data_IF_086784231374
#
_entry.id   IF_086784231374
#
_cell.length_a   1.000
_cell.length_b   1.000
_cell.length_c   1.000
_cell.angle_alpha   90.00
_cell.angle_beta   90.00
_cell.angle_gamma   90.00
#
_symmetry.space_group_name_H-M   'P 1'
#
loop_
_entity.id
_entity.type
_entity.pdbx_description
1 polymer ?
#
# COMPACT_ATOMS: atom_id res chain seq x y z
N UNK A 1 35.38 21.46 -3.62
CA UNK A 1 35.94 22.08 -4.77
C UNK A 1 37.22 21.34 -5.25
N UNK A 2 37.90 20.32 -3.81
CA UNK A 2 39.56 19.61 -4.15
C UNK A 2 38.96 18.24 -5.70
N UNK A 3 38.25 17.45 -5.23
CA UNK A 3 38.05 16.55 -6.47
C UNK A 3 37.39 17.28 -8.06
N UNK A 4 36.76 18.11 -8.24
CA UNK A 4 36.33 19.32 -9.51
C UNK A 4 37.77 19.61 -10.14
N UNK A 5 38.80 20.29 -9.73
CA UNK A 5 39.94 20.47 -10.11
C UNK A 5 41.15 19.70 -10.35
N UNK A 6 40.69 18.00 -9.32
CA UNK A 6 41.88 17.02 -9.43
C UNK A 6 41.00 16.67 -11.06
N UNK A 7 40.11 16.28 -11.24
CA UNK A 7 39.02 15.70 -12.35
C UNK A 7 39.87 16.47 -13.41
N UNK A 8 39.66 17.62 -13.54
CA UNK A 8 39.73 18.37 -14.56
C UNK A 8 41.33 18.59 -15.10
N UNK A 9 42.30 18.20 -13.86
CA UNK A 9 43.61 17.94 -14.21
C UNK A 9 44.00 16.72 -15.09
N UNK A 10 43.45 15.66 -14.98
CA UNK A 10 43.80 14.24 -15.53
C UNK A 10 42.98 14.18 -16.52
N UNK A 11 42.71 14.64 -17.44
CA UNK A 11 42.35 14.72 -18.93
C UNK A 11 41.35 14.21 -19.57
N UNK A 12 41.16 12.64 -18.69
CA UNK A 12 40.61 11.64 -18.51
C UNK A 12 39.91 11.19 -17.74
N UNK A 13 38.97 10.17 -17.44
CA UNK A 13 38.50 9.56 -15.76
C UNK A 13 37.58 8.35 -16.49
N UNK A 14 38.38 6.92 -16.17
CA UNK A 14 37.41 6.22 -15.99
C UNK A 14 36.19 6.28 -14.71
N UNK A 15 34.97 5.71 -15.20
CA UNK A 15 34.20 6.06 -14.03
C UNK A 15 33.26 4.57 -14.61
N UNK A 16 32.98 4.33 -13.26
CA UNK A 16 31.90 2.92 -12.78
C UNK A 16 30.82 3.21 -12.34
N UNK A 17 29.44 2.99 -13.26
CA UNK A 17 27.99 3.22 -12.69
C UNK A 17 27.39 2.11 -12.45
N UNK A 18 26.81 2.49 -11.03
CA UNK A 18 26.05 1.29 -10.78
C UNK A 18 24.86 1.57 -11.04
N UNK A 19 23.81 0.82 -11.95
CA UNK A 19 22.44 0.96 -12.48
C UNK A 19 21.58 0.81 -11.47
N UNK A 20 21.67 0.49 -10.60
CA UNK A 20 20.88 0.12 -9.42
C UNK A 20 21.17 0.61 -8.13
N UNK A 21 21.25 1.98 -7.50
CA UNK A 21 22.07 2.38 -6.69
C UNK A 21 22.28 1.86 -5.42
N UNK A 22 23.33 1.15 -4.58
CA UNK A 22 23.25 0.89 -3.21
C UNK A 22 22.58 1.64 -2.09
N UNK A 23 22.49 2.80 -2.08
CA UNK A 23 21.86 3.62 -1.38
C UNK A 23 21.54 5.40 -2.19
N UNK A 24 20.87 5.85 -1.60
CA UNK A 24 19.82 7.30 -1.99
C UNK A 24 19.78 8.15 -0.62
N UNK A 25 20.53 9.40 -1.10
CA UNK A 25 19.97 11.18 0.14
C UNK A 25 18.22 11.52 -1.07
N UNK A 26 17.52 11.49 -0.04
CA UNK A 26 16.63 12.57 0.19
C UNK A 26 16.54 13.15 0.66
N UNK A 27 17.43 14.18 0.12
CA UNK A 27 17.46 15.41 1.41
C UNK A 27 16.79 16.47 0.56
N UNK A 28 15.92 17.40 1.41
CA UNK A 28 14.91 18.96 1.11
C UNK A 28 15.52 19.45 2.55
N UNK A 29 15.90 20.93 2.24
CA UNK A 29 15.97 21.65 3.19
C UNK A 29 14.55 22.83 3.03
N UNK A 30 13.26 23.38 3.66
CA UNK A 30 12.60 24.09 3.50
C UNK A 30 12.96 25.65 4.18
N UNK A 31 12.95 26.42 3.15
CA UNK A 31 13.16 28.09 3.86
C UNK A 31 12.23 28.67 3.32
N UNK A 32 11.19 28.92 4.40
CA UNK A 32 10.21 30.22 4.17
C UNK A 32 10.42 31.61 3.77
N UNK A 33 9.25 32.24 2.95
CA UNK A 33 9.17 33.54 2.44
C UNK A 33 10.74 34.30 1.90
N UNK A 34 11.76 33.43 2.04
CA UNK A 34 12.99 34.02 0.94
C UNK A 34 13.65 32.56 0.68
N UNK A 35 14.62 32.70 -0.09
CA UNK A 35 15.95 32.29 -0.29
C UNK A 35 16.75 33.19 0.25
N UNK A 36 17.46 32.35 1.76
CA UNK A 36 18.48 32.00 2.31
C UNK A 36 19.86 33.10 1.91
N UNK A 37 20.27 34.32 2.54
CA UNK A 37 21.48 34.93 2.38
C UNK A 37 22.48 34.39 2.98
N UNK A 38 23.52 33.60 2.28
CA UNK A 38 24.25 33.33 2.72
C UNK A 38 24.85 31.96 2.23
N UNK A 39 25.49 31.02 2.61
CA UNK A 39 25.87 29.97 2.47
C UNK A 39 24.71 29.14 2.27
N UNK A 40 24.60 28.19 1.67
CA UNK A 40 23.58 27.56 1.22
C UNK A 40 23.86 26.03 1.34
N UNK A 41 24.82 25.40 2.12
CA UNK A 41 25.20 24.41 2.04
C UNK A 41 24.37 24.09 3.33
N UNK A 42 23.88 22.60 2.74
CA UNK A 42 23.32 21.62 3.74
C UNK A 42 24.18 20.08 3.68
N UNK A 43 24.48 20.34 5.21
CA UNK A 43 25.27 19.33 5.53
C UNK A 43 24.56 18.76 6.63
N UNK A 44 23.10 17.46 6.60
CA UNK A 44 22.51 17.28 8.03
C UNK A 44 23.38 16.37 9.03
N UNK A 45 23.50 15.94 10.64
CA UNK A 45 24.27 15.04 10.58
C UNK A 45 23.34 13.63 11.04
N UNK A 46 23.59 12.63 11.50
CA UNK A 46 23.02 11.51 11.80
C UNK A 46 21.71 11.90 12.32
N UNK A 47 21.71 12.77 13.03
CA UNK A 47 20.43 13.30 14.37
C UNK A 47 19.33 13.66 13.22
N UNK A 48 19.16 14.07 12.04
CA UNK A 48 18.52 15.07 11.42
C UNK A 48 18.25 13.81 9.88
N UNK A 49 18.56 13.03 10.25
CA UNK A 49 18.36 11.95 8.87
C UNK A 49 18.15 10.77 9.59
N UNK A 50 16.72 9.79 8.67
CA UNK A 50 16.50 8.83 9.07
C UNK A 50 17.05 7.53 7.71
N UNK A 51 17.29 6.41 8.56
CA UNK A 51 17.95 5.72 7.35
C UNK A 51 17.06 4.51 7.23
N UNK A 52 16.73 4.17 6.24
CA UNK A 52 15.78 3.65 5.50
C UNK A 52 16.61 2.12 4.67
N UNK A 53 16.72 0.83 5.06
CA UNK A 53 16.72 -0.70 4.68
C UNK A 53 15.51 -0.90 3.77
N UNK A 54 15.58 -0.16 2.50
CA UNK A 54 14.53 -0.20 1.62
C UNK A 54 14.29 -1.25 0.46
N UNK A 55 13.25 -2.30 1.01
CA UNK A 55 13.35 -3.35 0.07
C UNK A 55 12.00 -3.47 -0.98
N UNK A 56 12.54 -4.02 -2.74
CA UNK A 56 11.48 -3.79 -3.52
C UNK A 56 11.38 -5.19 -4.08
N UNK A 57 10.27 -5.97 -3.52
CA UNK A 57 9.90 -7.46 -3.87
C UNK A 57 9.79 -7.80 -5.51
N UNK A 58 9.93 -8.71 -5.84
CA UNK A 58 9.52 -9.00 -7.03
C UNK A 58 9.80 -10.19 -7.41
N UNK A 59 8.72 -11.34 -7.83
CA UNK A 59 9.08 -12.72 -8.35
C UNK A 59 9.97 -12.95 -8.98
N UNK A 60 10.52 -12.38 -9.82
CA UNK A 60 11.30 -12.39 -10.97
C UNK A 60 11.76 -11.04 -11.48
N UNK A 61 13.18 -10.48 -12.16
CA UNK A 61 13.88 -9.61 -12.76
C UNK A 61 12.39 -8.75 -13.26
N UNK A 62 12.07 -7.32 -12.79
CA UNK A 62 11.37 -6.38 -13.68
C UNK A 62 11.63 -4.62 -13.24
N UNK A 63 11.26 -4.09 -14.64
CA UNK A 63 11.89 -3.25 -14.38
C UNK A 63 10.12 -2.02 -13.58
N UNK A 64 11.36 -1.24 -12.69
CA UNK A 64 10.15 -0.40 -11.98
C UNK A 64 10.75 0.93 -11.68
N UNK A 65 10.24 1.91 -11.61
CA UNK A 65 10.58 3.24 -11.46
C UNK A 65 9.93 3.73 -10.03
N UNK A 66 10.65 4.82 -8.93
CA UNK A 66 10.31 5.27 -7.49
C UNK A 66 10.67 6.57 -7.82
N UNK A 67 9.84 7.01 -6.91
CA UNK A 67 10.14 8.99 -6.37
C UNK A 67 9.73 8.54 -4.78
N UNK A 68 10.86 9.87 -4.10
CA UNK A 68 9.64 10.19 -2.89
C UNK A 68 10.14 11.68 -2.58
N UNK A 69 8.91 11.97 -3.00
CA UNK A 69 8.51 13.22 -2.84
C UNK A 69 8.26 14.08 -1.52
N UNK A 70 9.28 15.07 -1.26
CA UNK A 70 9.17 16.06 -0.01
C UNK A 70 7.73 17.12 0.70
N UNK A 71 7.19 17.11 1.23
CA UNK A 71 6.57 18.31 1.40
C UNK A 71 6.80 18.43 3.09
N UNK A 72 6.97 20.25 2.96
CA UNK A 72 7.24 20.80 3.88
C UNK A 72 6.28 21.92 4.32
N UNK A 73 6.09 22.82 5.02
CA UNK A 73 5.84 24.40 5.26
C UNK A 73 5.95 25.23 4.52
N UNK A 74 6.87 25.14 4.06
CA UNK A 74 7.88 26.43 3.02
C UNK A 74 7.56 25.55 1.40
N UNK A 75 7.25 24.37 1.36
CA UNK A 75 6.84 24.61 0.49
C UNK A 75 5.70 22.73 -0.01
N UNK A 76 4.60 23.08 0.17
CA UNK A 76 3.34 22.39 0.74
C UNK A 76 3.08 21.71 -0.48
N UNK A 77 4.08 21.42 -1.85
CA UNK A 77 3.69 20.45 -3.08
C UNK A 77 5.23 19.69 -2.92
N UNK A 78 5.05 18.37 -3.26
CA UNK A 78 5.68 17.58 -3.78
C UNK A 78 6.57 17.49 -5.10
N UNK A 79 7.39 17.98 -5.64
CA UNK A 79 8.02 18.02 -6.73
C UNK A 79 8.98 16.96 -6.93
N UNK A 80 9.05 16.30 -8.32
CA UNK A 80 9.63 14.88 -8.46
C UNK A 80 9.37 14.31 -9.57
N UNK A 81 10.46 13.42 -10.49
CA UNK A 81 10.68 12.36 -11.07
C UNK A 81 10.44 11.33 -11.27
N UNK A 82 9.72 9.81 -11.69
CA UNK A 82 10.15 8.89 -11.20
C UNK A 82 11.05 8.36 -11.99
N UNK A 83 11.81 8.01 -10.83
CA UNK A 83 13.56 7.36 -11.53
C UNK A 83 13.67 5.51 -11.41
N UNK A 84 14.43 5.24 -12.71
CA UNK A 84 14.68 3.74 -12.43
C UNK A 84 15.32 2.84 -11.67
N UNK A 85 14.34 2.07 -11.24
CA UNK A 85 15.42 1.19 -10.32
C UNK A 85 14.35 -0.39 -10.84
N UNK A 86 15.44 -1.35 -11.60
CA UNK A 86 14.38 -2.94 -11.34
C UNK A 86 14.60 -3.83 -10.45
N UNK A 87 13.97 -4.14 -10.16
CA UNK A 87 13.39 -5.32 -8.96
C UNK A 87 13.58 -6.62 -9.46
N UNK A 88 13.84 -7.41 -8.29
CA UNK A 88 13.75 -7.13 -6.57
C UNK A 88 15.37 -6.74 -6.58
N UNK A 89 15.31 -5.90 -5.61
CA UNK A 89 16.19 -4.97 -5.07
C UNK A 89 16.52 -4.63 -3.36
N UNK A 90 17.41 -4.33 -3.01
CA UNK A 90 17.40 -3.75 -1.57
C UNK A 90 18.60 -2.19 -1.67
N UNK A 91 17.94 -1.36 -0.99
CA UNK A 91 18.99 0.29 -0.88
C UNK A 91 18.53 0.54 -0.03
N UNK A 92 19.89 0.98 0.82
CA UNK A 92 19.75 2.26 1.84
C UNK A 92 19.21 3.53 1.49
N UNK A 93 18.24 4.31 2.11
CA UNK A 93 18.25 5.28 1.85
C UNK A 93 17.79 6.04 2.91
N UNK A 94 19.19 7.11 3.07
CA UNK A 94 18.87 8.42 3.81
C UNK A 94 18.32 9.34 3.58
N UNK A 95 17.06 9.91 4.65
CA UNK A 95 15.67 10.78 4.25
C UNK A 95 16.01 11.73 5.39
N UNK A 96 15.76 13.06 5.13
CA UNK A 96 16.14 14.07 5.75
C UNK A 96 14.79 14.38 6.63
N UNK A 97 14.87 14.91 7.67
CA UNK A 97 13.52 15.20 8.89
C UNK A 97 13.34 16.51 9.59
N UNK A 98 13.53 17.14 8.33
CA UNK A 98 13.50 18.80 8.82
C UNK A 98 11.77 18.83 9.73
N UNK A 99 11.67 19.88 10.77
CA UNK A 99 10.28 20.09 11.10
C UNK A 99 9.88 20.37 10.59
N UNK A 100 8.01 19.89 10.39
CA UNK A 100 6.87 19.55 9.87
C UNK A 100 7.31 18.99 8.60
N UNK A 101 8.19 18.16 8.24
CA UNK A 101 8.61 17.68 7.05
C UNK A 101 7.58 16.76 7.23
N UNK A 102 7.18 16.08 5.54
CA UNK A 102 6.61 14.86 5.41
C UNK A 102 6.92 13.96 4.27
N UNK A 103 6.79 13.16 4.07
CA UNK A 103 7.32 12.41 2.30
C UNK A 103 5.94 11.70 2.05
N UNK A 104 6.08 12.17 0.55
CA UNK A 104 5.00 10.92 -0.30
C UNK A 104 5.50 9.89 -0.90
N UNK A 105 5.58 9.02 -1.19
CA UNK A 105 6.50 7.91 -1.98
C UNK A 105 5.28 7.46 -3.34
N UNK A 106 5.88 7.34 -4.23
CA UNK A 106 4.90 6.49 -5.79
C UNK A 106 6.39 5.39 -5.99
N UNK A 107 5.61 4.36 -5.98
CA UNK A 107 6.52 3.19 -6.50
C UNK A 107 5.97 2.21 -7.36
N UNK A 108 6.49 2.13 -8.83
CA UNK A 108 6.21 1.92 -10.40
C UNK A 108 6.67 -0.22 -10.48
N UNK A 109 5.82 -0.58 -11.01
CA UNK A 109 6.64 -1.98 -11.38
C UNK A 109 5.54 -2.09 -12.52
N UNK A 110 7.04 -2.88 -13.39
CA UNK A 110 6.00 -3.41 -14.87
C UNK A 110 6.02 -2.38 -15.95
N UNK A 111 6.58 -1.57 -16.13
CA UNK A 111 6.63 -0.25 -16.77
C UNK A 111 5.25 0.71 -16.73
N UNK A 112 4.91 0.62 -15.12
CA UNK A 112 3.98 1.35 -14.68
C UNK A 112 2.38 0.82 -14.75
N UNK A 113 2.42 -0.67 -15.04
CA UNK A 113 1.33 -0.80 -14.90
C UNK A 113 1.09 -1.22 -13.39
N UNK A 114 1.64 -1.54 -12.54
CA UNK A 114 1.05 -1.43 -11.40
C UNK A 114 2.09 -0.15 -10.18
N UNK A 115 1.10 0.96 -9.59
CA UNK A 115 1.46 2.04 -8.74
C UNK A 115 1.14 1.19 -7.36
N UNK A 116 2.42 1.83 -6.62
CA UNK A 116 1.85 1.63 -4.94
C UNK A 116 2.21 3.22 -4.58
N UNK A 117 1.63 3.75 -3.85
CA UNK A 117 1.85 5.11 -2.90
C UNK A 117 1.37 4.99 -1.80
N UNK A 118 2.11 5.64 -1.19
CA UNK A 118 2.52 6.12 0.23
C UNK A 118 1.32 7.17 0.60
N UNK A 119 0.66 7.31 1.94
CA UNK A 119 0.49 7.84 2.62
C UNK A 119 1.13 9.56 2.88
N UNK A 120 0.86 10.66 3.49
CA UNK A 120 2.32 11.02 3.86
C UNK A 120 2.85 10.94 5.15
N UNK A 121 4.31 10.50 5.31
CA UNK A 121 5.09 10.29 6.06
C UNK A 121 5.91 10.62 6.49
N UNK A 122 5.80 10.73 8.16
CA UNK A 122 6.53 12.09 9.31
C UNK A 122 7.58 10.34 9.47
N UNK A 123 9.34 10.84 9.22
CA UNK A 123 10.16 10.29 9.55
C UNK A 123 11.01 10.92 10.89
N UNK A 124 11.88 10.19 11.80
CA UNK A 124 12.22 10.66 12.82
C UNK A 124 14.14 10.61 12.80
N UNK A 125 14.37 11.64 13.00
CA UNK A 125 15.62 12.00 12.52
C UNK A 125 16.60 10.71 13.63
N UNK A 126 17.95 10.45 13.37
CA UNK A 126 18.20 8.94 14.05
C UNK A 126 17.79 7.73 13.80
N UNK A 127 16.63 7.40 13.56
CA UNK A 127 16.04 6.39 13.23
C UNK A 127 16.89 5.70 12.05
N UNK A 128 16.17 4.29 12.75
CA UNK A 128 16.37 3.30 11.21
C UNK A 128 15.54 2.09 11.27
N UNK A 129 14.94 1.91 10.12
CA UNK A 129 14.00 1.26 9.92
C UNK A 129 13.72 0.19 8.67
N UNK A 130 13.44 -0.29 8.62
CA UNK A 130 12.68 -1.49 6.99
C UNK A 130 11.33 -0.71 6.72
N UNK A 131 11.64 -0.60 5.39
CA UNK A 131 10.29 0.04 4.46
C UNK A 131 10.39 -1.14 3.56
N UNK A 132 9.29 -2.14 2.95
CA UNK A 132 8.89 -2.84 1.85
C UNK A 132 7.82 -2.00 0.94
N UNK A 133 8.17 -2.53 -0.25
CA UNK A 133 7.67 -2.29 -1.52
C UNK A 133 7.02 -3.45 -1.88
N UNK A 134 5.83 -3.13 -2.42
CA UNK A 134 5.36 -4.38 -3.47
C UNK A 134 5.34 -5.79 -2.22
N UNK A 135 5.28 -5.74 -0.81
CA UNK A 135 5.80 -7.42 -0.20
C UNK A 135 4.43 -7.91 -0.38
N UNK A 136 4.51 -9.06 -0.51
CA UNK A 136 3.30 -9.93 -0.85
C UNK A 136 2.65 -10.12 1.03
N UNK A 137 1.03 -9.95 0.75
CA UNK A 137 0.41 -10.15 0.01
C UNK A 137 -0.32 -9.16 -0.05
N UNK A 138 -0.71 -8.85 -2.11
CA UNK A 138 -1.28 -7.71 -2.39
C UNK A 138 -3.06 -8.10 -2.21
N UNK A 139 -3.89 -6.90 -1.54
CA UNK A 139 -4.90 -6.96 -1.33
C UNK A 139 -5.28 -5.62 -1.58
N UNK A 140 -6.61 -5.42 -1.89
CA UNK A 140 -7.00 -3.88 -1.41
C UNK A 140 -6.99 -3.03 0.01
N UNK A 141 -6.46 -1.97 0.30
CA UNK A 141 -5.93 -1.32 0.87
C UNK A 141 -5.89 0.12 0.72
N UNK A 142 -6.72 0.43 1.48
CA UNK A 142 -7.41 1.97 1.82
C UNK A 142 -7.03 3.46 2.13
N UNK A 143 -5.55 3.24 1.93
CA UNK A 143 -4.99 4.10 2.25
C UNK A 143 -4.68 5.25 1.60
N UNK A 144 -3.97 6.54 2.40
CA UNK A 144 -4.19 7.54 2.15
C UNK A 144 -3.72 8.51 0.93
N UNK A 145 -2.72 7.87 0.20
CA UNK A 145 -1.88 8.76 -0.77
C UNK A 145 -2.57 8.52 -1.59
N UNK A 146 -4.11 8.57 -1.95
CA UNK A 146 -4.99 8.94 -3.17
C UNK A 146 -5.64 10.28 -3.15
N UNK A 147 -5.56 10.47 -1.63
CA UNK A 147 -6.32 12.08 -1.41
C UNK A 147 -7.81 11.73 -1.24
N UNK A 148 -8.75 10.81 -1.40
CA UNK A 148 -10.23 10.60 -2.76
C UNK A 148 -10.45 9.43 -2.20
N UNK A 149 -11.97 9.14 -1.20
CA UNK A 149 -12.16 7.70 -1.39
C UNK A 149 -12.96 7.31 -0.05
N UNK A 150 -14.01 6.43 -0.46
CA UNK A 150 -15.05 6.13 0.96
C UNK A 150 -15.55 7.28 1.23
N UNK A 151 -16.19 7.93 0.95
CA UNK A 151 -16.85 9.63 1.35
C UNK A 151 -18.14 9.35 0.93
N UNK A 152 -18.92 10.66 2.10
CA UNK A 152 -20.28 11.03 2.04
C UNK A 152 -20.07 12.34 1.85
N UNK A 153 -21.06 13.03 0.90
CA UNK A 153 -21.58 14.57 1.32
C UNK A 153 -22.76 14.44 0.81
N UNK A 154 -23.89 14.62 2.11
CA UNK A 154 -25.56 14.58 1.47
C UNK A 154 -26.07 13.26 0.74
N UNK A 155 -26.21 13.22 -0.14
CA UNK A 155 -26.90 12.41 -1.32
C UNK A 155 -25.77 11.31 -1.79
N UNK A 156 -24.75 11.86 -1.97
CA UNK A 156 -23.63 11.52 -3.15
C UNK A 156 -22.86 10.59 -2.35
N UNK A 157 -22.54 9.65 -2.79
CA UNK A 157 -21.04 8.77 -2.18
C UNK A 157 -20.36 7.98 -2.87
N UNK A 158 -19.32 8.22 -2.76
CA UNK A 158 -17.54 7.66 -3.91
C UNK A 158 -17.22 6.67 -3.03
N UNK A 159 -16.76 5.76 -3.54
CA UNK A 159 -15.92 4.79 -3.57
C UNK A 159 -14.95 4.68 -4.28
N UNK A 160 -13.83 4.47 -3.81
CA UNK A 160 -11.97 4.37 -4.54
C UNK A 160 -11.63 3.20 -4.03
N UNK A 161 -11.67 1.94 -4.25
CA UNK A 161 -10.99 0.73 -3.46
C UNK A 161 -10.24 0.29 -4.53
N UNK A 162 -8.41 0.52 -4.37
CA UNK A 162 -7.61 0.05 -5.07
C UNK A 162 -7.11 -1.31 -4.83
N UNK A 163 -7.03 -2.30 -5.66
CA UNK A 163 -7.63 -4.03 -5.63
C UNK A 163 -5.89 -4.73 -5.26
N UNK A 164 -4.46 -3.61 -5.00
CA UNK A 164 -3.13 -4.22 -5.29
C UNK A 164 -2.54 -3.08 -4.26
N UNK A 165 -2.95 -2.82 -3.23
CA UNK A 165 -1.95 -2.18 -1.94
C UNK A 165 -1.20 -3.58 -1.73
N UNK A 166 0.01 -3.28 -0.62
CA UNK A 166 1.02 -4.32 0.30
C UNK A 166 0.16 -4.21 1.25
N UNK A 167 1.39 -4.40 2.64
CA UNK A 167 0.76 -4.73 3.73
C UNK A 167 2.02 -3.50 4.79
N UNK A 168 2.49 -2.78 3.78
CA UNK A 168 2.98 -1.27 3.75
C UNK A 168 2.48 -0.44 5.15
N UNK A 169 2.93 0.57 5.72
CA UNK A 169 2.01 1.15 6.80
C UNK A 169 1.28 1.82 6.19
N UNK A 170 0.98 2.17 4.86
CA UNK A 170 -0.03 2.92 3.98
C UNK A 170 -0.25 3.11 2.87
N UNK A 171 0.21 2.08 1.99
CA UNK A 171 0.65 1.45 1.14
C UNK A 171 -0.72 0.96 -0.29
N UNK A 172 -1.28 2.24 -0.94
CA UNK A 172 -2.47 1.69 -1.96
C UNK A 172 -1.76 1.39 -3.27
N UNK A 173 -2.54 0.41 -4.04
CA UNK A 173 -2.09 -0.02 -4.61
C UNK A 173 -3.35 0.15 -6.44
N UNK A 174 -2.04 0.64 -7.76
CA UNK A 174 -3.49 0.79 -8.47
C UNK A 174 -2.63 0.07 -10.02
N UNK A 175 -3.03 -0.79 -10.67
CA UNK A 175 -3.24 -1.67 -11.74
C UNK A 175 -3.65 -0.33 -12.96
N UNK A 176 -2.74 -0.68 -13.81
CA UNK A 176 -3.84 0.09 -14.99
C UNK A 176 -4.39 -1.25 -16.13
N UNK A 177 -5.97 -1.24 -15.61
CA UNK A 177 -7.08 -1.61 -15.91
C UNK A 177 -7.65 -1.48 -17.27
N UNK A 178 -6.63 -0.68 -17.86
CA UNK A 178 -7.56 0.09 -19.11
C UNK A 178 -7.16 -0.21 -20.03
N UNK A 179 -5.55 -0.71 -20.06
CA UNK A 179 -4.44 -1.90 -21.08
C UNK A 179 -4.65 -3.29 -20.67
N UNK A 180 -5.38 -3.78 -21.88
CA UNK A 180 -5.16 -5.04 -22.07
C UNK A 180 -3.95 -5.89 -21.67
N UNK A 181 -2.68 -4.79 -22.62
CA UNK A 181 -1.32 -5.30 -22.29
C UNK A 181 -0.68 -5.32 -20.92
N UNK A 182 -1.38 -5.22 -19.53
CA UNK A 182 -0.94 -5.24 -18.60
C UNK A 182 -1.50 -6.56 -17.79
N UNK A 183 -2.26 -7.33 -18.64
CA UNK A 183 -2.78 -8.63 -18.23
C UNK A 183 -4.04 -7.90 -16.64
N UNK A 184 -4.00 -6.78 -15.96
CA UNK A 184 -5.07 -6.57 -14.97
C UNK A 184 -6.27 -6.21 -15.27
N UNK A 185 -7.18 -6.83 -14.57
CA UNK A 185 -8.60 -6.02 -14.66
C UNK A 185 -8.99 -5.90 -13.08
N UNK A 186 -9.83 -5.16 -12.83
CA UNK A 186 -10.96 -4.82 -11.40
C UNK A 186 -12.44 -4.39 -12.04
N UNK A 187 -13.45 -4.75 -11.30
CA UNK A 187 -14.41 -4.34 -10.98
C UNK A 187 -14.85 -3.81 -9.55
N UNK A 188 -15.23 -2.68 -9.48
CA UNK A 188 -15.87 -2.25 -8.51
C UNK A 188 -17.50 -2.16 -8.67
N UNK A 189 -18.26 -2.75 -7.28
CA UNK A 189 -19.80 -2.85 -7.71
C UNK A 189 -20.45 -2.20 -6.09
N UNK A 190 -21.18 -1.65 -5.76
CA UNK A 190 -21.75 -0.70 -4.98
C UNK A 190 -23.15 -0.86 -4.47
N UNK A 191 -23.33 -1.84 -3.51
CA UNK A 191 -24.73 -2.24 -3.08
C UNK A 191 -25.58 -1.56 -2.05
N UNK A 192 -26.65 -1.54 -2.03
CA UNK A 192 -27.92 -0.87 -1.10
C UNK A 192 -29.02 -1.61 -0.62
N UNK A 193 -28.67 -1.80 0.79
CA UNK A 193 -29.28 -3.08 0.80
C UNK A 193 -29.43 -3.87 0.14
N UNK A 194 -28.62 -4.16 -0.45
CA UNK A 194 -28.52 -5.65 -1.36
C UNK A 194 -29.26 -5.83 -2.66
N UNK A 195 -29.46 -4.45 -3.21
CA UNK A 195 -29.59 -4.14 -4.77
C UNK A 195 -28.64 -3.46 -4.94
N UNK A 196 -28.25 -4.07 -6.38
CA UNK A 196 -26.87 -3.13 -7.14
C UNK A 196 -27.17 -1.98 -7.28
N UNK A 197 -26.30 -0.93 -7.03
CA UNK A 197 -26.50 0.70 -7.50
C UNK A 197 -25.40 0.81 -8.70
N UNK A 198 -24.23 0.38 -8.54
CA UNK A 198 -23.50 0.93 -9.05
C UNK A 198 -22.56 -0.24 -9.69
N UNK A 199 -21.77 -0.24 -10.59
CA UNK A 199 -21.22 -1.29 -10.97
C UNK A 199 -19.83 -0.59 -12.18
N UNK A 200 -18.55 -0.49 -12.12
CA UNK A 200 -17.46 -0.17 -12.85
C UNK A 200 -16.24 -0.88 -13.36
N UNK A 201 -15.73 -1.05 -14.14
CA UNK A 201 -14.38 -1.47 -14.62
C UNK A 201 -13.43 -0.69 -14.26
N UNK A 202 -13.15 -0.83 -12.93
CA UNK A 202 -12.51 0.60 -12.00
C UNK A 202 -12.46 0.09 -10.32
N UNK A 203 -11.40 0.92 -10.24
CA UNK A 203 -11.40 0.60 -8.32
C UNK A 203 -12.56 2.24 -8.00
N UNK A 204 -13.34 2.77 -8.35
CA UNK A 204 -14.26 3.86 -8.64
C UNK A 204 -15.61 3.51 -9.18
N UNK A 205 -16.12 3.82 -7.84
CA UNK A 205 -17.60 3.44 -7.94
C UNK A 205 -18.62 4.33 -6.94
N UNK A 206 -20.11 4.42 -7.55
CA UNK A 206 -20.40 6.22 -7.12
C UNK A 206 -22.10 5.47 -6.81
N UNK A 207 -22.68 5.63 -5.54
CA UNK A 207 -23.85 6.04 -5.06
C UNK A 207 -24.28 7.62 -5.37
N UNK A 208 -25.26 7.73 -6.15
CA UNK A 208 -25.91 9.48 -6.56
C UNK A 208 -27.76 8.92 -5.95
N UNK A 209 -27.81 10.20 -5.49
CA UNK A 209 -29.37 10.11 -4.66
C UNK A 209 -29.52 9.37 -3.36
N UNK A 210 -28.05 8.97 -2.31
CA UNK A 210 -28.64 8.03 -1.17
C UNK A 210 -29.63 8.74 -0.82
N UNK A 211 -30.00 7.59 0.17
CA UNK A 211 -31.47 8.16 1.17
C UNK A 211 -30.84 8.99 2.41
N UNK A 212 -31.40 9.66 3.02
CA UNK A 212 -30.90 10.31 4.09
C UNK A 212 -31.02 9.23 5.25
N UNK A 213 -32.17 8.72 5.61
CA UNK A 213 -31.97 7.56 6.63
C UNK A 213 -30.49 6.68 6.38
N UNK A 214 -30.54 6.03 7.31
CA UNK A 214 -29.14 5.31 7.80
C UNK A 214 -30.02 3.99 7.39
N UNK A 215 -28.99 3.22 5.72
CA UNK A 215 -28.69 2.08 5.00
C UNK A 215 -27.81 1.80 4.88
N UNK A 216 -27.78 0.24 4.62
CA UNK A 216 -26.34 -0.30 4.76
C UNK A 216 -25.67 -0.28 3.20
N UNK A 217 -24.58 -0.83 3.23
CA UNK A 217 -23.75 -0.28 1.97
C UNK A 217 -23.27 -1.72 2.18
N UNK A 218 -22.93 -2.00 0.80
CA UNK A 218 -21.86 -3.13 0.66
C UNK A 218 -21.13 -2.74 -0.81
N UNK A 219 -19.98 -2.83 -0.41
CA UNK A 219 -19.01 -2.50 -1.54
C UNK A 219 -18.37 -3.92 -1.81
N UNK A 220 -18.25 -4.66 -3.26
CA UNK A 220 -17.27 -5.72 -3.51
C UNK A 220 -16.28 -5.23 -4.93
N UNK A 221 -15.07 -5.09 -4.86
CA UNK A 221 -13.80 -5.19 -5.12
C UNK A 221 -13.46 -6.30 -5.95
N UNK A 222 -13.17 -7.04 -7.27
CA UNK A 222 -12.94 -8.38 -7.53
C UNK A 222 -11.94 -7.82 -8.54
N UNK A 223 -10.70 -8.46 -8.60
CA UNK A 223 -9.50 -8.06 -9.29
C UNK A 223 -8.56 -9.10 -10.04
N UNK A 224 -8.40 -9.19 -10.85
CA UNK A 224 -7.71 -10.67 -11.43
C UNK A 224 -6.34 -10.03 -12.21
N UNK A 225 -5.29 -10.63 -12.19
CA UNK A 225 -3.96 -10.59 -12.58
C UNK A 225 -3.68 -11.91 -13.47
N UNK A 226 -3.42 -11.81 -14.95
CA UNK A 226 -2.82 -12.64 -15.56
C UNK A 226 -1.38 -13.92 -15.48
N UNK A 227 -1.95 -14.86 -15.29
CA UNK A 227 -1.10 -15.85 -14.73
C UNK A 227 0.53 -15.58 -14.80
N UNK A 228 0.34 -15.69 -16.98
CA UNK A 228 1.58 -15.26 -17.28
C UNK A 228 2.42 -14.61 -17.55
N UNK A 229 1.79 -13.67 -17.24
CA UNK A 229 2.48 -11.76 -16.43
C UNK A 229 2.84 -11.68 -14.88
N UNK A 230 1.96 -12.06 -14.15
CA UNK A 230 1.83 -12.12 -12.74
C UNK A 230 1.86 -13.32 -12.19
N UNK A 231 2.86 -13.95 -11.16
CA UNK A 231 2.95 -14.80 -10.22
C UNK A 231 2.17 -14.90 -8.58
N UNK A 232 1.51 -13.71 -8.45
CA UNK A 232 1.43 -13.95 -7.21
C UNK A 232 0.00 -12.86 -7.22
N UNK A 233 -0.99 -13.44 -6.22
CA UNK A 233 -2.08 -12.42 -6.58
C UNK A 233 -3.22 -12.40 -7.58
N UNK A 234 -3.17 -13.91 -8.08
CA UNK A 234 -3.82 -13.76 -9.77
C UNK A 234 -5.46 -13.55 -9.65
N UNK A 235 -6.20 -13.39 -8.35
CA UNK A 235 -7.10 -13.20 -8.16
C UNK A 235 -7.08 -12.66 -6.84
N UNK A 236 -8.18 -11.41 -6.53
CA UNK A 236 -8.31 -10.66 -5.29
C UNK A 236 -10.01 -10.88 -5.55
N UNK A 237 -10.63 -10.58 -4.28
CA UNK A 237 -12.00 -10.59 -3.97
C UNK A 237 -12.18 -9.91 -2.57
N UNK A 238 -12.51 -8.34 -2.74
CA UNK A 238 -12.53 -7.81 -1.40
C UNK A 238 -13.94 -7.02 -0.98
N UNK A 239 -14.81 -7.75 -0.02
CA UNK A 239 -16.09 -6.97 -0.01
C UNK A 239 -15.84 -5.91 1.42
N UNK A 240 -16.42 -5.02 1.69
CA UNK A 240 -16.86 -4.49 3.03
C UNK A 240 -18.12 -4.19 2.69
N UNK A 241 -18.67 -3.62 4.50
CA UNK A 241 -20.21 -3.61 4.76
C UNK A 241 -20.22 -2.60 5.59
N UNK A 242 -20.87 -1.51 5.34
CA UNK A 242 -20.91 -0.14 6.66
C UNK A 242 -22.52 -0.10 6.46
N UNK A 243 -22.55 0.60 7.63
CA UNK A 243 -24.10 1.94 7.72
C UNK A 243 -23.60 3.15 7.80
N UNK A 244 -24.78 3.94 6.87
CA UNK A 244 -24.39 5.16 6.03
C UNK A 244 -25.79 5.90 6.14
N UNK A 245 -25.59 7.16 7.25
CA UNK A 245 -26.71 8.28 6.81
C UNK A 245 -26.67 9.43 6.28
N UNK A 246 -26.83 10.16 5.47
CA UNK A 246 -26.74 11.69 5.05
C UNK A 246 -25.90 12.34 6.00
N UNK A 247 -24.45 12.49 5.66
CA UNK A 247 -23.52 13.49 5.96
C UNK A 247 -23.82 15.06 5.68
N UNK A 248 -23.47 16.20 6.50
CA UNK A 248 -23.40 17.32 5.52
C UNK A 248 -23.33 17.53 4.16
N UNK A 249 -24.02 17.70 3.40
CA UNK A 249 -24.04 18.42 2.11
C UNK A 249 -22.66 18.76 1.15
N UNK A 250 -22.08 20.11 2.74
CA UNK A 250 -21.45 21.41 2.19
C UNK A 250 -19.53 20.41 2.19
N UNK A 251 -19.36 19.06 2.88
CA UNK A 251 -18.22 18.42 2.70
C UNK A 251 -18.60 17.12 2.87
N UNK A 252 -16.89 16.26 2.39
CA UNK A 252 -16.80 14.91 1.97
C UNK A 252 -16.38 14.81 3.45
N UNK A 253 -17.39 13.77 3.95
CA UNK A 253 -17.28 12.93 5.04
C UNK A 253 -16.58 11.44 4.72
N UNK A 254 -15.51 10.45 5.59
CA UNK A 254 -15.16 9.59 5.31
C UNK A 254 -16.17 8.67 6.04
N UNK A 255 -16.24 7.26 5.43
CA UNK A 255 -17.22 6.23 5.56
C UNK A 255 -16.52 5.31 6.68
N UNK A 256 -16.40 4.66 7.48
CA UNK A 256 -16.15 3.84 8.56
C UNK A 256 -15.82 2.86 8.04
N UNK A 257 -15.29 2.34 6.52
CA UNK A 257 -14.60 1.30 6.13
C UNK A 257 -13.62 0.69 7.18
N UNK A 258 -13.52 -0.89 7.27
CA UNK A 258 -12.79 -1.22 7.83
C UNK A 258 -11.55 -1.69 6.83
N UNK A 259 -10.04 -1.43 7.05
CA UNK A 259 -8.66 -1.98 6.09
C UNK A 259 -8.33 -3.55 7.19
N UNK A 260 -7.65 -4.37 5.99
CA UNK A 260 -7.26 -5.58 6.37
C UNK A 260 -6.16 -5.35 6.20
N UNK A 261 -5.12 -5.79 6.94
CA UNK A 261 -3.11 -6.00 6.43
C UNK A 261 -3.17 -7.40 7.04
N UNK A 262 -1.55 -7.88 6.15
CA UNK A 262 -1.03 -9.25 6.62
C UNK A 262 -0.06 -9.22 7.00
N UNK A 263 0.64 -9.72 7.97
CA UNK A 263 1.79 -9.85 8.77
C UNK A 263 2.58 -11.12 8.09
N UNK A 264 3.55 -11.41 6.97
CA UNK A 264 4.12 -12.57 6.11
C UNK A 264 5.10 -12.60 6.41
N UNK A 265 6.25 -12.72 6.73
CA UNK A 265 7.57 -13.08 6.58
C UNK A 265 8.53 -13.78 5.04
N UNK A 266 8.14 -12.95 4.06
CA UNK A 266 8.74 -13.34 2.58
C UNK A 266 9.81 -13.27 2.74
N UNK A 267 10.44 -13.74 1.51
CA UNK A 267 12.11 -13.48 1.07
C UNK A 267 11.62 -12.12 0.16
N UNK A 268 12.59 -11.38 -0.81
CA UNK A 268 12.16 -10.53 -1.80
C UNK A 268 11.69 -10.97 -3.41
N UNK A 269 11.56 -12.56 -2.98
CA UNK A 269 10.50 -13.38 -4.18
C UNK A 269 9.29 -13.09 -3.48
N UNK A 270 8.89 -12.91 -2.29
CA UNK A 270 7.35 -13.24 -2.07
C UNK A 270 6.94 -14.43 -1.72
N UNK A 271 8.46 -15.51 -1.47
CA UNK A 271 8.06 -16.84 -1.09
C UNK A 271 8.27 -16.69 0.34
N UNK A 272 7.66 -17.61 0.99
CA UNK A 272 7.91 -18.42 2.24
C UNK A 272 8.69 -19.69 2.15
N UNK A 273 9.05 -20.28 3.39
CA UNK A 273 9.53 -21.54 3.30
C UNK A 273 8.76 -23.03 3.72
N UNK A 274 8.35 -24.25 3.03
CA UNK A 274 7.64 -25.40 3.76
C UNK A 274 7.70 -25.45 5.24
N UNK A 275 6.50 -25.72 5.68
CA UNK A 275 6.50 -26.30 7.10
C UNK A 275 5.80 -25.38 7.85
N UNK A 276 6.01 -24.59 9.04
CA UNK A 276 5.93 -24.18 9.52
C UNK A 276 5.58 -22.47 9.42
N UNK A 277 5.23 -21.53 9.21
CA UNK A 277 5.66 -20.32 8.80
C UNK A 277 4.22 -19.22 9.69
N UNK A 278 4.48 -18.42 10.48
CA UNK A 278 4.06 -17.58 11.49
C UNK A 278 3.18 -16.18 10.70
N UNK A 279 2.34 -16.21 11.00
CA UNK A 279 1.44 -15.50 9.99
C UNK A 279 0.35 -14.37 11.22
N UNK A 280 0.18 -13.00 10.44
CA UNK A 280 -0.27 -12.32 11.42
C UNK A 280 -1.54 -11.58 10.54
N UNK A 281 -2.96 -11.24 10.78
CA UNK A 281 -3.58 -10.02 10.55
C UNK A 281 -4.50 -8.79 11.47
N UNK A 282 -4.30 -7.93 10.55
CA UNK A 282 -4.58 -6.66 11.45
C UNK A 282 -5.90 -6.30 10.78
N UNK A 283 -6.32 -5.36 11.29
CA UNK A 283 -7.55 -4.55 10.90
C UNK A 283 -7.61 -3.20 11.63
N UNK A 284 -8.04 -2.12 11.05
CA UNK A 284 -7.98 -0.89 11.13
C UNK A 284 -9.16 -0.20 10.48
N UNK A 285 -9.81 1.08 10.99
CA UNK A 285 -10.82 2.17 9.88
C UNK A 285 -9.58 2.69 9.52
N UNK A 286 -10.46 3.22 7.64
CA UNK A 286 -9.68 4.06 7.13
C UNK A 286 -9.49 5.55 8.06
N UNK A 287 -8.51 6.40 7.32
CA UNK A 287 -7.86 7.03 8.93
C UNK A 287 -9.19 8.14 8.54
N UNK A 288 -9.86 8.93 9.37
CA UNK A 288 -10.41 9.93 9.36
C UNK A 288 -11.89 9.49 9.35
N UNK A 289 -12.18 8.46 9.48
CA UNK A 289 -13.66 7.87 9.62
C UNK A 289 -14.08 8.18 11.06
N UNK A 290 -14.78 8.95 10.85
CA UNK A 290 -15.98 9.11 11.95
C UNK A 290 -17.13 7.92 12.69
N UNK A 291 -17.47 7.57 13.44
CA UNK A 291 -18.42 6.64 14.07
C UNK A 291 -17.99 5.70 14.47
N UNK A 292 -16.73 5.24 14.15
CA UNK A 292 -16.22 4.10 14.14
C UNK A 292 -16.54 2.83 15.67
N UNK A 293 -16.73 1.47 15.44
CA UNK A 293 -16.46 0.77 16.46
C UNK A 293 -15.63 0.21 17.12
N UNK A 294 -15.89 -0.95 17.68
CA UNK A 294 -14.60 -1.93 18.46
C UNK A 294 -14.52 -3.21 17.11
N UNK A 295 -13.40 -3.01 16.97
CA UNK A 295 -12.97 -3.96 15.59
C UNK A 295 -12.74 -5.17 16.34
N UNK A 296 -13.17 -6.12 16.15
CA UNK A 296 -13.05 -7.88 16.51
C UNK A 296 -13.52 -8.94 15.35
N UNK A 297 -13.37 -9.70 15.90
CA UNK A 297 -13.67 -11.59 15.07
C UNK A 297 -12.95 -11.49 14.09
N UNK A 298 -11.81 -11.32 14.15
CA UNK A 298 -10.72 -11.85 13.41
C UNK A 298 -10.83 -13.28 12.96
N UNK A 299 -10.58 -13.21 11.48
CA UNK A 299 -10.55 -14.86 11.50
C UNK A 299 -9.98 -14.54 9.83
N UNK A 300 -8.89 -16.09 10.44
CA UNK A 300 -7.74 -16.07 8.89
C UNK A 300 -8.28 -18.20 8.29
N UNK A 301 -8.09 -18.36 6.74
CA UNK A 301 -8.63 -19.27 6.47
C UNK A 301 -7.10 -19.64 5.34
N UNK A 302 -6.68 -20.47 5.00
CA UNK A 302 -5.53 -20.70 3.97
C UNK A 302 -6.01 -22.04 3.23
N UNK A 303 -5.33 -21.82 1.99
CA UNK A 303 -5.56 -22.95 0.86
C UNK A 303 -4.24 -22.92 0.31
N UNK A 304 -3.38 -24.07 -0.20
CA UNK A 304 -2.41 -24.33 -0.99
C UNK A 304 -2.63 -25.06 -1.74
N UNK A 305 -4.27 -24.66 -2.83
CA UNK A 305 -4.68 -25.62 -4.17
C UNK A 305 -5.46 -24.58 -5.04
N UNK A 306 -5.21 -23.27 -4.38
CA UNK A 306 -5.64 -21.96 -5.68
C UNK A 306 -6.93 -21.65 -4.93
N UNK A 307 -6.89 -21.91 -4.23
CA UNK A 307 -8.77 -21.43 -3.66
C UNK A 307 -9.49 -22.58 -3.46
N UNK A 308 -9.13 -23.94 -4.01
CA UNK A 308 -10.50 -24.89 -4.09
C UNK A 308 -10.52 -25.68 -2.79
N UNK A 309 -10.15 -25.74 -2.12
CA UNK A 309 -10.07 -26.17 -0.71
C UNK A 309 -9.67 -25.01 0.41
N UNK A 310 -10.38 -24.79 1.65
CA UNK A 310 -9.77 -23.93 2.84
C UNK A 310 -9.94 -24.07 4.20
N UNK A 311 -8.85 -23.89 5.16
CA UNK A 311 -8.82 -24.22 6.40
C UNK A 311 -8.31 -23.64 7.04
N UNK A 312 -9.46 -23.49 7.97
CA UNK A 312 -9.13 -22.36 9.14
C UNK A 312 -7.53 -22.45 9.98
N UNK A 313 -7.05 -21.36 10.04
CA UNK A 313 -5.53 -20.46 10.84
C UNK A 313 -6.05 -20.55 12.02
N UNK A 314 -6.12 -21.13 13.32
CA UNK A 314 -6.09 -20.72 14.84
C UNK A 314 -5.97 -19.82 14.76
N UNK A 315 -6.19 -18.55 15.33
CA UNK A 315 -5.50 -17.24 16.06
C UNK A 315 -5.84 -17.02 17.31
N UNK A 316 -4.74 -16.28 17.45
CA UNK A 316 -4.78 -15.57 19.09
C UNK A 316 -4.65 -14.28 18.69
N UNK A 317 -4.88 -13.70 20.19
CA UNK A 317 -4.90 -12.05 19.82
C UNK A 317 -6.49 -11.51 19.86
N UNK A 318 -6.46 -10.42 19.35
CA UNK A 318 -7.92 -9.76 18.98
C UNK A 318 -8.28 -8.60 20.20
N UNK A 319 -7.66 -8.39 21.63
CA UNK A 319 -7.75 -7.25 22.35
C UNK A 319 -7.33 -6.31 22.13
N UNK A 320 -8.36 -5.00 21.67
CA UNK A 320 -8.12 -3.68 22.21
C UNK A 320 -7.43 -3.48 20.72
N UNK A 321 -6.34 -4.53 19.98
CA UNK A 321 -5.55 -3.76 19.05
C UNK A 321 -6.14 -4.13 17.44
N UNK A 322 -6.76 -4.92 17.76
CA UNK A 322 -7.42 -5.61 16.19
C UNK A 322 -6.08 -5.94 15.53
N UNK A 323 -5.48 -7.14 16.19
CA UNK A 323 -4.41 -7.41 16.01
C UNK A 323 -4.39 -9.00 16.26
N UNK A 324 -4.17 -9.89 15.32
CA UNK A 324 -4.66 -11.74 15.20
C UNK A 324 -3.41 -12.45 14.92
N UNK A 325 -2.72 -13.42 15.63
CA UNK A 325 -1.56 -14.01 15.22
C UNK A 325 -1.72 -15.72 14.74
N UNK A 326 -1.46 -16.51 13.76
CA UNK A 326 -1.40 -17.56 13.73
C UNK A 326 -0.32 -18.24 13.44
N UNK A 327 -0.47 -19.26 12.68
CA UNK A 327 0.55 -20.48 12.04
C UNK A 327 0.02 -21.02 11.25
N UNK A 328 0.71 -20.97 9.94
CA UNK A 328 0.31 -21.79 8.88
C UNK A 328 0.85 -23.43 8.90
N UNK A 329 0.57 -23.95 8.06
CA UNK A 329 1.33 -25.67 7.79
C UNK A 329 1.56 -25.78 6.67
N UNK A 330 2.22 -25.13 6.21
CA UNK A 330 2.10 -25.32 4.35
C UNK A 330 3.28 -26.67 3.87
N UNK A 331 2.18 -27.30 3.49
CA UNK A 331 2.33 -29.01 2.84
C UNK A 331 3.87 -28.60 1.95
N UNK A 332 4.20 -29.96 1.94
CA UNK A 332 5.93 -30.21 1.20
C UNK A 332 5.27 -29.72 -0.36
N UNK A 333 5.92 -29.46 -1.64
CA UNK A 333 5.58 -29.30 -2.77
C UNK A 333 4.24 -28.69 -2.73
N UNK A 334 3.75 -27.94 -1.99
CA UNK A 334 2.80 -26.59 -2.23
C UNK A 334 3.90 -25.80 -2.87
N UNK A 335 3.31 -25.12 -4.01
CA UNK A 335 3.99 -23.66 -4.45
C UNK A 335 3.10 -22.14 -4.00
N UNK A 336 2.35 -22.64 -4.07
CA UNK A 336 1.45 -20.88 -3.31
C UNK A 336 0.70 -20.83 -2.20
N UNK A 337 0.81 -20.32 -1.49
CA UNK A 337 -0.38 -20.11 -0.39
C UNK A 337 -1.54 -19.15 -0.84
N UNK A 338 -2.87 -19.10 -1.08
CA UNK A 338 -3.90 -18.41 -0.90
C UNK A 338 -4.18 -18.00 0.33
N UNK A 339 -5.05 -16.97 0.73
CA UNK A 339 -5.71 -16.52 2.05
C UNK A 339 -7.01 -15.82 2.08
N UNK A 340 -7.52 -16.25 2.72
CA UNK A 340 -9.05 -15.70 3.36
C UNK A 340 -8.86 -14.96 4.62
N UNK A 341 -9.40 -13.98 4.65
CA UNK A 341 -9.36 -13.27 5.84
C UNK A 341 -11.00 -12.34 5.87
N UNK A 342 -10.86 -12.22 7.09
CA UNK A 342 -12.28 -10.88 7.81
C UNK A 342 -12.01 -10.00 9.16
N UNK A 343 -12.51 -9.44 9.26
CA UNK A 343 -12.87 -8.84 10.45
C UNK A 343 -14.11 -8.02 10.43
N UNK A 344 -14.24 -7.49 11.70
CA UNK A 344 -15.60 -7.02 12.04
C UNK A 344 -15.83 -6.09 13.31
N UNK A 345 -16.80 -4.99 13.55
CA UNK A 345 -17.45 -4.35 14.35
C UNK A 345 -18.20 -4.63 15.05
N UNK A 346 -18.84 -3.66 16.18
CA UNK A 346 -19.83 -3.80 17.01
C UNK A 346 -20.97 -2.81 16.54
N UNK A 347 -20.47 -2.13 15.00
CA UNK A 347 -21.54 -1.44 14.85
C UNK A 347 -22.10 -1.64 13.44
N UNK A 348 -21.69 -3.07 13.07
CA UNK A 348 -22.51 -3.79 11.74
C UNK A 348 -21.22 -2.93 10.47
N UNK A 349 -20.00 -2.79 10.76
CA UNK A 349 -18.80 -2.90 9.86
C UNK A 349 -18.39 -4.16 9.57
N UNK A 350 -18.33 -4.27 8.64
CA UNK A 350 -17.38 -5.64 8.62
C UNK A 350 -16.30 -5.48 7.01
N UNK A 351 -15.50 -6.04 7.35
CA UNK A 351 -14.33 -6.72 5.93
C UNK A 351 -14.23 -7.74 5.71
N UNK A 352 -13.96 -8.53 4.52
CA UNK A 352 -13.68 -9.51 4.03
C UNK A 352 -12.54 -9.55 3.01
N UNK A 353 -11.51 -10.03 2.69
CA UNK A 353 -10.76 -10.13 1.62
C UNK A 353 -10.15 -11.59 1.45
N UNK A 354 -10.07 -12.25 0.32
CA UNK A 354 -9.92 -13.51 -0.58
C UNK A 354 -8.61 -13.33 -1.65
N UNK A 355 -7.34 -13.87 -1.76
CA UNK A 355 -6.28 -13.32 -2.23
C UNK A 355 -5.40 -14.96 -2.56
N UNK A 356 -5.57 -15.25 -3.97
CA UNK A 356 -5.33 -16.43 -4.76
C UNK A 356 -3.73 -16.13 -4.88
N UNK A 357 -2.85 -17.04 -4.92
CA UNK A 357 -1.69 -16.71 -4.39
C UNK A 357 -0.92 -15.68 -3.78
N UNK A 358 -1.20 -15.53 -2.42
CA UNK A 358 -0.88 -14.76 -2.05
C UNK A 358 0.47 -14.57 -1.33
N UNK A 359 1.17 -15.24 -1.58
CA UNK A 359 2.59 -15.33 -1.25
C UNK A 359 2.76 -17.19 -1.79
N UNK A 360 4.44 -16.89 -2.62
CA UNK A 360 4.75 -18.37 -3.15
C UNK A 360 5.51 -18.71 -1.90
N UNK A 361 6.19 -20.18 -2.27
CA UNK A 361 6.20 -21.38 -1.64
C UNK A 361 7.96 -21.74 -2.19
N UNK A 362 9.11 -21.93 -1.09
CA UNK A 362 10.33 -22.44 -1.88
C UNK A 362 10.91 -23.30 -0.85
#
# INVERSE_FOLDING_TARGET
AADAARLRAVGHLDMTGTRNTPYVYDLSEGHEGAIPRGDLTYEPGARELAVLDTRFHAVKPVSGSEFRYSVTDAFPIGIGFQERIDYPAERTDYVSTGTGQTWMESVNLGAGALEERSGLVHYRGGSHATLNWFKPVWHAWLGTGLGWGQERAGNQIQFNTPGWGDSGPDHTGFGDVWSDDTGMTQFTSVYQDGTLVDRRKSSGAYVWDAPADEHTYKVVTDTTLDPDRWTLSTKGHSEWTLRSAATPADRWTFLPLINLGYDIDTDLAGAVRGGRVPVGIHAEYVKGAPGTGTIGGGKLEVSYDDGKSWRTVPLSGGGGAASWKGTLSVPRGAEFVSLRASARDDRGGSVSQEVIRAVGVR
#
